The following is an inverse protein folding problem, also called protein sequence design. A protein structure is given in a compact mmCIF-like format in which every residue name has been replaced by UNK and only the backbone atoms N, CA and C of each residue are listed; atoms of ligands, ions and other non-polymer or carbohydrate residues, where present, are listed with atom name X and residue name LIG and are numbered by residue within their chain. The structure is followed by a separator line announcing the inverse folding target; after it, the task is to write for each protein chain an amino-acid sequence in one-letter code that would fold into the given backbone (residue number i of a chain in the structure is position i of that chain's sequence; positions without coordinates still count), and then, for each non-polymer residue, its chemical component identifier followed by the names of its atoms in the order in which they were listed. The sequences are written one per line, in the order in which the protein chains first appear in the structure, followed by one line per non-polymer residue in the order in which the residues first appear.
data_IF_181389994657
#
_entry.id   IF_181389994657
#
_cell.length_a   1.000
_cell.length_b   1.000
_cell.length_c   1.000
_cell.angle_alpha   90.00
_cell.angle_beta   90.00
_cell.angle_gamma   90.00
#
_symmetry.space_group_name_H-M   'P 1'
#
loop_
_entity.id
_entity.type
_entity.pdbx_description
1 polymer ?
#
# COMPACT_ATOMS: atom_id res chain seq x y z
N UNK A 1 2.60 17.13 4.05
CA UNK A 1 3.49 17.72 3.63
C UNK A 1 2.50 19.51 3.15
N UNK A 2 1.45 19.95 3.32
CA UNK A 2 0.82 21.57 3.10
C UNK A 2 0.48 20.84 1.67
N UNK A 3 -0.22 20.26 1.37
CA UNK A 3 -0.59 20.10 -0.03
C UNK A 3 0.25 19.91 -1.16
N UNK A 4 1.33 19.76 -1.18
CA UNK A 4 2.41 19.48 -2.07
C UNK A 4 2.54 17.71 -2.37
N UNK A 5 2.64 17.44 -3.58
CA UNK A 5 2.44 15.92 -3.88
C UNK A 5 3.94 15.49 -4.11
N UNK A 6 4.47 14.17 -3.15
CA UNK A 6 5.78 13.83 -3.19
C UNK A 6 5.46 12.11 -3.54
N UNK A 7 6.42 11.42 -4.41
CA UNK A 7 5.97 10.24 -4.39
C UNK A 7 6.44 9.33 -2.86
N UNK A 8 5.57 8.28 -3.33
CA UNK A 8 5.54 7.18 -2.38
C UNK A 8 5.11 6.45 -3.06
N UNK A 9 5.30 4.85 -2.12
CA UNK A 9 4.65 3.46 -2.60
C UNK A 9 4.98 2.86 -1.57
N UNK A 10 3.75 2.21 -1.21
CA UNK A 10 3.55 1.10 -0.51
C UNK A 10 3.55 -0.22 -0.69
N UNK A 11 4.55 -0.76 0.16
CA UNK A 11 5.06 -2.32 -0.03
C UNK A 11 4.64 -3.24 1.00
N UNK A 12 3.06 -3.21 1.38
CA UNK A 12 2.68 -4.10 2.30
C UNK A 12 2.94 -3.76 3.54
N UNK A 13 3.98 -4.10 5.02
CA UNK A 13 4.61 -3.68 5.91
C UNK A 13 5.17 -2.45 5.96
N UNK A 14 5.48 -1.92 4.46
CA UNK A 14 6.13 -0.87 4.91
C UNK A 14 5.83 -0.01 3.61
N UNK A 15 6.81 1.61 3.47
CA UNK A 15 6.55 2.14 2.40
C UNK A 15 7.56 3.49 2.30
N UNK A 16 7.73 3.51 1.16
CA UNK A 16 9.11 4.35 0.54
C UNK A 16 8.48 5.38 0.20
N UNK A 17 8.77 6.44 0.25
CA UNK A 17 8.44 8.01 -0.61
C UNK A 17 9.86 8.98 -0.85
N UNK A 18 9.95 9.78 -1.92
CA UNK A 18 10.94 10.35 -1.91
C UNK A 18 10.60 11.90 -1.29
N UNK A 19 11.53 13.26 -0.73
CA UNK A 19 10.92 14.07 -0.37
C UNK A 19 12.37 14.66 -1.10
N UNK A 20 12.12 16.32 -1.29
CA UNK A 20 13.33 17.31 -1.49
C UNK A 20 14.55 17.17 -0.19
N UNK A 21 15.42 17.58 -0.41
CA UNK A 21 16.54 18.17 0.75
C UNK A 21 16.38 18.91 1.94
N UNK A 22 15.46 19.83 1.40
CA UNK A 22 14.96 20.97 2.50
C UNK A 22 14.04 20.70 3.32
N UNK A 23 13.16 19.50 2.79
CA UNK A 23 12.14 19.00 3.86
C UNK A 23 12.58 17.68 4.17
N UNK A 24 13.99 17.16 4.57
CA UNK A 24 14.56 15.95 4.75
C UNK A 24 14.39 16.45 6.72
N UNK A 25 14.37 17.50 7.22
CA UNK A 25 14.24 17.46 8.61
C UNK A 25 12.29 17.36 9.03
N UNK A 26 11.45 17.89 8.02
CA UNK A 26 10.41 17.44 8.73
C UNK A 26 10.10 16.61 8.17
N UNK A 27 10.51 15.64 7.14
CA UNK A 27 10.07 14.37 6.67
C UNK A 27 10.70 13.66 8.18
N UNK A 28 12.12 13.92 8.49
CA UNK A 28 12.56 12.99 9.49
C UNK A 28 12.04 12.68 10.31
N UNK A 29 11.33 13.74 11.11
CA UNK A 29 10.80 14.37 12.61
C UNK A 29 9.08 13.35 12.39
N UNK A 30 8.26 13.72 11.27
CA UNK A 30 7.35 12.91 10.97
C UNK A 30 7.56 11.41 11.08
N UNK A 31 8.58 10.67 10.33
CA UNK A 31 9.05 9.74 10.44
C UNK A 31 9.33 9.08 11.69
N UNK A 32 9.90 9.80 12.40
CA UNK A 32 10.76 9.92 14.29
C UNK A 32 9.06 9.28 14.86
N UNK A 33 8.25 10.46 14.63
CA UNK A 33 7.17 10.57 15.82
C UNK A 33 5.97 9.37 15.32
N UNK A 34 6.06 8.63 14.25
CA UNK A 34 5.02 7.17 13.84
C UNK A 34 5.92 6.10 14.17
N UNK A 35 7.38 6.02 14.18
CA UNK A 35 7.87 5.01 14.74
C UNK A 35 7.88 5.38 16.16
N UNK A 36 7.92 5.92 17.05
CA UNK A 36 7.54 6.35 18.72
C UNK A 36 6.57 5.78 18.75
N UNK A 37 5.31 6.21 17.88
CA UNK A 37 3.72 6.17 18.55
C UNK A 37 3.72 4.74 18.00
N UNK A 38 3.98 3.89 16.95
CA UNK A 38 3.27 2.64 16.56
C UNK A 38 4.18 1.65 17.58
N UNK A 39 5.11 1.73 18.39
CA UNK A 39 5.92 1.26 19.63
C UNK A 39 5.14 1.73 20.53
N UNK A 40 4.62 2.37 21.31
CA UNK A 40 3.87 2.86 22.49
C UNK A 40 2.42 2.49 22.63
N UNK A 41 1.68 2.70 20.74
CA UNK A 41 0.41 2.33 20.98
C UNK A 41 0.57 0.63 20.61
N UNK A 42 0.84 0.20 19.61
CA UNK A 42 0.98 -0.94 19.19
C UNK A 42 1.27 -2.40 19.53
N UNK A 43 2.84 -1.76 20.51
CA UNK A 43 4.31 -2.55 20.45
C UNK A 43 4.67 -3.06 19.46
N UNK A 44 4.75 -2.39 18.28
CA UNK A 44 5.32 -2.84 17.03
C UNK A 44 6.69 -1.86 17.21
N UNK A 45 8.04 -2.49 16.74
CA UNK A 45 9.04 -1.76 16.20
C UNK A 45 8.83 -1.84 14.70
N UNK A 46 8.95 -0.25 14.28
CA UNK A 46 9.24 0.36 12.90
C UNK A 46 10.65 0.73 12.95
N UNK A 47 11.11 -0.05 11.82
CA UNK A 47 12.56 0.57 11.19
C UNK A 47 11.79 1.67 10.18
N UNK A 48 12.40 2.93 10.48
CA UNK A 48 12.90 4.12 9.21
C UNK A 48 14.27 4.65 9.33
N UNK A 49 14.56 4.90 8.14
CA UNK A 49 15.64 5.31 7.65
C UNK A 49 15.52 6.30 6.73
N UNK A 50 16.34 7.46 6.16
CA UNK A 50 16.49 8.48 5.78
C UNK A 50 18.00 8.49 4.63
N UNK A 51 17.81 8.05 3.31
CA UNK A 51 18.99 7.61 2.52
C UNK A 51 18.98 8.70 1.66
N UNK A 52 20.20 9.69 1.52
CA UNK A 52 20.87 10.64 0.58
C UNK A 52 20.36 10.03 -0.71
N UNK A 53 19.57 10.05 -2.09
CA UNK A 53 19.91 9.63 -3.31
C UNK A 53 21.20 9.86 -3.80
N UNK A 54 22.09 10.70 -3.83
CA UNK A 54 23.57 10.54 -3.32
C UNK A 54 24.12 8.96 -3.25
N UNK A 55 24.19 8.52 -1.79
CA UNK A 55 24.44 7.40 -1.67
C UNK A 55 24.20 6.07 -2.58
N UNK A 56 22.84 5.99 -2.93
CA UNK A 56 22.79 5.40 -3.96
C UNK A 56 22.69 5.27 -5.22
N UNK A 57 23.25 6.67 -5.59
CA UNK A 57 24.10 6.88 -6.74
C UNK A 57 25.94 6.48 -6.86
N UNK A 58 26.18 6.34 -5.63
CA UNK A 58 27.46 6.45 -5.50
C UNK A 58 27.76 4.59 -5.80
N UNK A 59 26.63 3.87 -5.27
CA UNK A 59 26.20 2.50 -4.92
C UNK A 59 26.44 1.86 -6.32
N UNK A 60 25.98 2.52 -7.19
CA UNK A 60 26.23 2.56 -8.99
C UNK A 60 24.60 1.95 -8.69
N UNK A 61 23.61 2.62 -8.60
CA UNK A 61 21.65 2.65 -8.60
C UNK A 61 21.19 3.61 -8.31
N UNK A 62 20.48 3.86 -9.01
CA UNK A 62 19.18 5.20 -8.91
C UNK A 62 18.48 5.02 -8.60
N UNK A 63 17.54 6.03 -8.21
CA UNK A 63 16.01 6.02 -7.90
C UNK A 63 15.32 7.51 -8.49
N UNK A 64 14.89 6.28 -9.97
CA UNK A 64 13.78 6.78 -10.83
C UNK A 64 12.58 6.67 -10.53
N UNK A 65 11.62 7.78 -11.04
CA UNK A 65 10.42 7.85 -10.16
C UNK A 65 9.29 8.18 -11.67
N UNK A 66 8.19 7.69 -11.81
CA UNK A 66 7.46 7.19 -13.35
C UNK A 66 5.76 7.69 -12.44
N UNK A 67 4.89 8.47 -12.85
CA UNK A 67 3.76 8.39 -12.43
C UNK A 67 2.44 8.15 -12.80
N UNK A 68 1.91 7.33 -12.51
CA UNK A 68 1.07 6.27 -13.14
C UNK A 68 -0.92 6.86 -12.49
N UNK A 69 -1.52 7.05 -13.81
CA UNK A 69 -2.36 7.99 -13.16
C UNK A 69 -3.74 7.24 -13.41
N UNK A 70 -4.47 5.95 -12.30
CA UNK A 70 -5.40 5.06 -12.82
C UNK A 70 -6.80 5.58 -12.63
N UNK A 71 -7.35 7.04 -12.35
CA UNK A 71 -8.17 7.86 -12.57
C UNK A 71 -8.18 9.04 -12.82
N UNK A 72 -8.53 10.41 -13.05
CA UNK A 72 -8.65 11.39 -12.64
C UNK A 72 -7.91 12.06 -11.51
N UNK A 73 -8.57 11.75 -10.61
CA UNK A 73 -8.61 11.91 -8.98
C UNK A 73 -6.98 11.87 -8.67
N UNK A 74 -6.65 10.82 -8.50
CA UNK A 74 -5.24 10.53 -7.79
C UNK A 74 -4.01 9.89 -9.24
N UNK A 75 -2.96 10.15 -8.76
CA UNK A 75 -1.47 9.00 -9.47
C UNK A 75 -0.82 8.64 -8.26
N UNK A 76 -0.11 7.31 -9.02
CA UNK A 76 0.82 7.03 -8.02
C UNK A 76 2.16 6.65 -8.29
N UNK A 77 3.22 7.17 -7.52
CA UNK A 77 4.39 6.84 -8.18
C UNK A 77 5.05 5.45 -8.03
N UNK A 78 5.84 5.42 -9.41
CA UNK A 78 6.85 4.02 -9.70
C UNK A 78 7.74 4.11 -9.41
N UNK A 79 8.53 3.66 -8.26
CA UNK A 79 10.23 3.65 -8.41
C UNK A 79 11.03 2.66 -8.84
N UNK A 80 11.96 2.80 -10.08
CA UNK A 80 12.94 1.85 -10.15
C UNK A 80 14.31 2.55 -10.18
N UNK A 81 15.26 1.87 -10.79
CA UNK A 81 16.73 1.78 -10.45
C UNK A 81 17.18 0.98 -9.42
N UNK A 82 16.76 0.40 -8.88
CA UNK A 82 17.47 -0.41 -7.52
C UNK A 82 17.31 0.02 -6.14
N UNK A 83 17.26 1.60 -6.04
CA UNK A 83 17.07 2.35 -5.06
C UNK A 83 16.59 2.19 -3.75
N UNK A 84 15.39 1.94 -3.93
CA UNK A 84 14.59 1.80 -3.06
C UNK A 84 14.94 0.27 -2.25
N UNK A 85 14.84 -0.43 -2.99
CA UNK A 85 15.06 -2.33 -2.77
C UNK A 85 16.99 -1.95 -2.36
N UNK A 86 18.09 -1.19 -2.39
CA UNK A 86 18.89 -1.37 -1.88
C UNK A 86 18.61 -0.07 -0.45
N UNK A 87 17.91 0.95 -0.50
CA UNK A 87 18.16 2.10 0.51
C UNK A 87 17.07 0.57 1.91
N UNK A 88 15.89 -0.10 1.37
CA UNK A 88 15.36 -1.18 2.44
C UNK A 88 16.44 -1.82 3.08
N UNK A 89 17.65 -2.29 2.23
CA UNK A 89 18.55 -3.53 2.85
C UNK A 89 19.25 -2.78 3.46
N UNK A 90 19.97 -1.75 3.57
CA UNK A 90 20.88 -0.64 4.27
C UNK A 90 20.05 -0.55 5.56
N UNK A 91 18.89 -0.07 5.42
CA UNK A 91 17.84 0.42 6.52
C UNK A 91 17.59 -1.10 7.44
N UNK A 92 17.43 -2.30 6.72
CA UNK A 92 17.44 -3.27 7.49
C UNK A 92 18.90 -4.07 8.51
N UNK A 93 19.73 -3.63 7.35
CA UNK A 93 21.39 -3.71 8.17
C UNK A 93 21.48 -2.72 9.05
N UNK A 94 20.37 -1.50 9.53
CA UNK A 94 20.96 -0.64 11.07
C UNK A 94 21.32 0.74 10.29
N UNK A 95 21.53 1.29 8.84
CA UNK A 95 22.12 1.96 8.35
C UNK A 95 21.31 3.38 8.22
N UNK A 96 21.57 4.50 8.17
CA UNK A 96 20.70 5.52 8.39
C UNK A 96 19.41 5.86 8.67
N UNK A 97 19.91 4.91 9.85
CA UNK A 97 18.20 5.03 11.06
C UNK A 97 18.60 6.43 11.53
N UNK A 98 17.02 6.84 11.55
CA UNK A 98 16.63 8.19 12.56
C UNK A 98 16.87 7.69 13.89
N UNK A 99 17.10 8.56 14.55
CA UNK A 99 16.34 8.95 15.77
C UNK A 99 15.18 8.89 16.53
N UNK A 100 14.93 8.12 17.54
CA UNK A 100 13.70 8.37 18.15
C UNK A 100 12.94 9.61 17.99
N UNK A 101 11.76 9.39 18.31
CA UNK A 101 11.42 10.86 18.89
C UNK A 101 11.03 10.44 20.09
N UNK A 102 10.85 11.93 21.30
CA UNK A 102 10.43 11.71 22.51
C UNK A 102 9.34 10.95 22.85
N UNK A 103 9.51 10.54 23.74
CA UNK A 103 8.36 9.33 24.82
C UNK A 103 6.86 10.31 24.14
N UNK A 104 6.11 10.01 24.12
CA UNK A 104 4.35 10.71 24.19
C UNK A 104 4.38 11.43 22.82
N UNK A 105 5.46 11.69 21.97
CA UNK A 105 5.15 12.24 20.80
C UNK A 105 3.97 11.56 19.59
N UNK A 106 3.09 12.68 19.55
CA UNK A 106 1.94 11.84 18.84
C UNK A 106 1.95 12.49 17.00
N UNK A 107 2.10 11.12 16.28
CA UNK A 107 2.12 12.21 15.21
C UNK A 107 0.97 12.36 13.99
N UNK A 108 0.64 13.45 13.27
CA UNK A 108 -0.16 13.92 12.95
C UNK A 108 -0.94 12.68 11.83
N UNK A 109 -1.67 11.78 12.08
CA UNK A 109 -2.47 10.90 11.21
C UNK A 109 -3.45 11.41 10.56
N UNK A 110 -3.99 12.83 10.51
CA UNK A 110 -5.12 13.56 9.55
C UNK A 110 -5.01 12.68 7.96
N UNK A 111 -6.80 12.26 8.06
CA UNK A 111 -6.45 11.30 6.35
C UNK A 111 -6.68 9.88 6.38
N UNK A 112 -5.52 9.78 7.36
CA UNK A 112 -5.72 7.53 7.69
C UNK A 112 -6.78 7.00 8.05
N UNK A 113 -8.13 6.97 7.70
CA UNK A 113 -8.88 6.23 7.75
C UNK A 113 -9.57 5.08 6.23
N UNK A 114 -9.74 4.05 7.18
CA UNK A 114 -9.87 3.10 6.19
C UNK A 114 -11.48 2.69 6.90
N UNK A 115 -12.53 2.91 6.06
CA UNK A 115 -14.13 1.92 6.75
C UNK A 115 -14.60 1.30 6.06
N UNK A 116 -13.43 0.52 5.12
CA UNK A 116 -14.20 -0.37 4.08
C UNK A 116 -14.04 -1.68 5.07
N UNK A 117 -15.47 -2.66 4.61
CA UNK A 117 -14.47 -4.25 4.91
C UNK A 117 -13.75 -4.63 4.27
N UNK A 118 -12.94 -5.54 4.06
CA UNK A 118 -12.13 -6.33 3.24
C UNK A 118 -13.26 -7.12 2.09
N UNK A 119 -12.59 -7.45 1.08
CA UNK A 119 -13.01 -7.29 -0.42
C UNK A 119 -12.68 -9.40 -0.50
N UNK A 120 -14.04 -9.79 -0.48
CA UNK A 120 -13.88 -11.13 -0.75
C UNK A 120 -13.41 -11.40 -2.11
N UNK A 121 -13.11 -12.73 -2.01
CA UNK A 121 -12.73 -12.85 -3.44
C UNK A 121 -13.76 -13.45 -4.31
N UNK A 122 -13.94 -12.92 -5.70
CA UNK A 122 -15.42 -13.69 -6.53
C UNK A 122 -14.70 -14.88 -7.59
N UNK A 123 -13.54 -14.60 -8.08
CA UNK A 123 -12.76 -15.70 -9.41
C UNK A 123 -11.97 -16.77 -8.48
N UNK A 124 -11.60 -16.92 -7.40
CA UNK A 124 -11.35 -18.44 -6.75
C UNK A 124 -10.32 -17.88 -5.76
N UNK A 125 -9.33 -17.19 -5.75
CA UNK A 125 -8.35 -16.31 -4.54
C UNK A 125 -7.84 -14.78 -5.08
N UNK A 126 -7.85 -14.41 -3.58
CA UNK A 126 -6.85 -13.26 -3.83
C UNK A 126 -5.53 -13.74 -3.40
N UNK A 127 -4.78 -13.38 -5.18
CA UNK A 127 -3.52 -13.80 -5.22
C UNK A 127 -2.71 -12.17 -5.19
N UNK A 128 -1.50 -12.48 -3.85
CA UNK A 128 -0.42 -11.64 -3.62
C UNK A 128 0.91 -12.23 -4.66
N UNK A 129 1.35 -11.31 -5.20
CA UNK A 129 2.83 -11.52 -6.45
C UNK A 129 3.58 -10.28 -5.71
N UNK A 130 4.63 -11.31 -5.45
CA UNK A 130 5.80 -9.90 -5.60
C UNK A 130 6.88 -10.63 -6.38
N UNK A 131 7.25 -9.69 -6.92
CA UNK A 131 8.47 -10.24 -8.16
C UNK A 131 9.55 -9.31 -7.93
N UNK A 132 10.81 -9.63 -7.98
CA UNK A 132 11.80 -8.64 -7.82
C UNK A 132 12.90 -9.51 -8.58
N UNK A 133 13.97 -8.54 -9.36
CA UNK A 133 14.81 -8.88 -10.44
C UNK A 133 15.97 -9.33 -9.65
N UNK A 134 16.70 -10.17 -10.16
CA UNK A 134 17.98 -10.52 -9.70
C UNK A 134 19.19 -9.54 -10.55
N UNK A 135 20.16 -9.30 -9.81
CA UNK A 135 21.26 -8.55 -10.32
C UNK A 135 21.12 -6.84 -10.04
N UNK A 136 22.06 -6.14 -11.15
CA UNK A 136 21.78 -4.81 -11.21
C UNK A 136 20.09 -4.35 -11.95
N UNK A 137 19.29 -3.69 -11.61
CA UNK A 137 18.14 -3.05 -11.84
C UNK A 137 17.46 -3.50 -12.92
N UNK A 138 16.26 -3.82 -13.13
CA UNK A 138 14.87 -3.69 -14.07
C UNK A 138 15.58 -3.73 -15.78
N UNK A 139 16.38 -4.97 -16.09
CA UNK A 139 16.96 -5.28 -17.19
C UNK A 139 16.00 -5.43 -18.22
N UNK A 140 16.02 -5.44 -19.54
CA UNK A 140 15.02 -5.73 -20.40
C UNK A 140 13.99 -6.79 -20.46
N UNK A 141 14.94 -7.95 -20.17
CA UNK A 141 14.23 -9.00 -20.04
C UNK A 141 13.26 -9.23 -18.90
N UNK A 142 13.53 -8.34 -17.37
CA UNK A 142 12.55 -8.42 -16.35
C UNK A 142 11.33 -7.28 -16.89
N UNK A 143 11.47 -6.35 -17.72
CA UNK A 143 10.50 -5.79 -17.84
C UNK A 143 9.47 -6.41 -19.18
N UNK A 144 10.11 -7.12 -19.95
CA UNK A 144 9.15 -8.51 -21.08
C UNK A 144 8.18 -9.44 -20.16
N UNK A 145 9.08 -9.49 -18.75
CA UNK A 145 8.43 -10.75 -17.72
C UNK A 145 7.65 -9.97 -16.99
N UNK A 146 7.12 -8.27 -16.48
CA UNK A 146 6.23 -7.79 -16.11
C UNK A 146 5.33 -7.49 -17.02
N UNK A 147 5.98 -6.97 -18.08
CA UNK A 147 5.06 -6.90 -19.73
C UNK A 147 4.17 -8.19 -19.62
N UNK A 148 4.61 -9.34 -19.74
CA UNK A 148 3.93 -10.75 -19.69
C UNK A 148 3.14 -11.39 -18.98
N UNK A 149 3.62 -11.02 -17.47
CA UNK A 149 2.29 -10.94 -15.85
C UNK A 149 1.35 -10.29 -16.35
N UNK A 150 1.44 -8.76 -16.35
CA UNK A 150 0.55 -7.70 -16.63
C UNK A 150 -0.76 -8.23 -17.48
N UNK A 151 0.02 -8.56 -19.21
CA UNK A 151 -0.53 -9.30 -19.98
C UNK A 151 -1.82 -10.73 -19.63
N UNK A 152 -1.25 -11.57 -18.98
CA UNK A 152 -2.00 -12.80 -17.76
C UNK A 152 -2.95 -11.98 -17.08
N UNK A 153 -2.35 -11.09 -16.45
CA UNK A 153 -4.01 -10.33 -15.53
C UNK A 153 -4.87 -9.71 -15.93
N UNK A 154 -4.56 -9.63 -17.43
CA UNK A 154 -5.39 -8.96 -18.02
C UNK A 154 -6.89 -9.63 -18.64
N UNK A 155 -6.68 -11.20 -18.66
CA UNK A 155 -7.69 -11.45 -18.87
C UNK A 155 -8.63 -12.02 -18.18
N UNK A 156 -8.15 -11.40 -16.75
CA UNK A 156 -8.81 -10.97 -16.04
C UNK A 156 -10.15 -10.43 -15.62
N UNK A 157 -11.50 -10.42 -14.80
CA UNK A 157 -12.49 -9.51 -14.75
C UNK A 157 -11.59 -8.21 -14.41
N UNK A 158 -11.74 -6.90 -14.89
CA UNK A 158 -11.10 -5.76 -14.65
C UNK A 158 -9.75 -6.08 -14.34
N UNK A 159 -8.77 -6.94 -15.49
CA UNK A 159 -7.64 -7.05 -14.67
C UNK A 159 -7.29 -7.77 -13.90
N UNK A 160 -8.07 -8.68 -12.89
CA UNK A 160 -7.79 -8.75 -11.38
C UNK A 160 -8.25 -7.92 -10.47
N UNK A 161 -8.54 -6.77 -10.83
CA UNK A 161 -8.85 -5.62 -9.78
C UNK A 161 -9.63 -6.65 -8.60
N UNK A 162 -8.97 -6.61 -7.30
CA UNK A 162 -10.10 -6.93 -6.14
C UNK A 162 -11.05 -6.33 -6.15
N UNK A 163 -11.40 -4.60 -5.75
CA UNK A 163 -12.48 -3.93 -5.83
C UNK A 163 -13.62 -4.07 -6.83
N UNK A 164 -14.78 -4.47 -6.80
CA UNK A 164 -15.84 -4.30 -7.85
C UNK A 164 -15.87 -3.12 -8.22
N UNK A 165 -16.97 -3.49 -9.64
CA UNK A 165 -17.19 -2.43 -10.09
C UNK A 165 -18.21 -1.42 -9.47
N UNK A 166 -18.57 -2.14 -8.68
CA UNK A 166 -19.78 -1.33 -7.82
C UNK A 166 -18.90 -0.59 -6.77
N UNK A 167 -18.00 -1.08 -6.14
CA UNK A 167 -16.99 -0.28 -5.92
C UNK A 167 -17.11 -1.06 -4.20
N UNK A 168 -16.66 -0.38 -3.25
CA UNK A 168 -16.15 -0.90 -1.97
C UNK A 168 -17.41 -0.63 -1.31
N UNK A 169 -17.03 -2.32 -0.34
CA UNK A 169 -18.28 -2.17 0.39
C UNK A 169 -18.03 -2.17 2.00
N UNK A 170 -19.11 -1.72 3.06
CA UNK A 170 -19.33 -1.41 4.25
C UNK A 170 -19.95 -2.28 4.90
N UNK A 171 -19.50 -2.67 6.03
CA UNK A 171 -20.39 -3.52 7.11
C UNK A 171 -20.37 -2.48 8.19
N UNK A 172 -21.42 -2.59 9.00
CA UNK A 172 -21.09 -1.46 10.94
C UNK A 172 -21.54 -3.20 11.79
N UNK A 173 -20.53 -3.07 12.61
CA UNK A 173 -19.07 -2.48 12.85
C UNK A 173 -18.39 -2.50 12.25
N UNK A 174 -17.63 -1.51 12.01
CA UNK A 174 -16.44 -1.32 10.35
C UNK A 174 -15.51 -2.49 10.85
N UNK A 175 -15.11 -3.36 10.56
CA UNK A 175 -13.68 -4.40 10.96
C UNK A 175 -12.08 -3.40 11.90
N UNK A 176 -12.01 -2.39 11.19
CA UNK A 176 -10.79 -1.77 11.39
C UNK A 176 -10.99 -0.38 12.67
N UNK A 177 -12.27 -0.11 13.41
CA UNK A 177 -12.58 0.78 13.83
C UNK A 177 -11.64 0.48 15.08
N UNK A 178 -11.58 -0.50 15.78
CA UNK A 178 -10.42 -0.25 16.67
C UNK A 178 -9.25 0.25 16.42
N UNK A 179 -8.92 -0.10 15.55
CA UNK A 179 -7.29 0.52 14.71
C UNK A 179 -7.72 1.82 14.66
N UNK A 180 -8.65 2.34 13.96
CA UNK A 180 -9.10 3.71 13.90
C UNK A 180 -9.15 4.66 15.16
N UNK A 181 -9.56 3.84 16.22
CA UNK A 181 -9.76 4.70 17.84
C UNK A 181 -8.18 4.90 17.87
N UNK A 182 -7.37 3.76 17.93
CA UNK A 182 -5.98 4.02 18.02
C UNK A 182 -5.20 4.90 17.47
N UNK A 183 -5.40 5.28 16.14
CA UNK A 183 -4.71 5.89 15.19
C UNK A 183 -5.24 7.33 15.11
N UNK A 184 -6.93 7.66 16.11
CA UNK A 184 -7.54 9.08 15.77
C UNK A 184 -7.90 9.26 17.04
N UNK A 185 -7.47 8.93 18.46
CA UNK A 185 -7.80 9.20 19.64
C UNK A 185 -6.95 10.65 20.33
N UNK A 186 -5.63 10.63 19.74
CA UNK A 186 -4.43 11.15 20.63
C UNK A 186 -4.44 11.01 21.64
N UNK A 187 -4.43 12.20 22.50
CA UNK A 187 -4.75 12.48 24.02
C UNK A 187 -6.35 12.06 25.01
N UNK A 188 -7.08 11.63 24.14
CA UNK A 188 -8.85 11.57 24.16
C UNK A 188 -8.48 10.25 24.69
N UNK A 189 -9.18 9.81 25.95
CA UNK A 189 -9.33 8.19 26.45
C UNK A 189 -9.53 7.75 25.50
N UNK A 190 -9.15 6.73 25.27
CA UNK A 190 -9.24 5.21 23.87
C UNK A 190 -11.04 5.12 23.68
N UNK A 191 -11.57 4.72 25.00
CA UNK A 191 -12.83 3.91 25.37
C UNK A 191 -13.92 4.86 24.85
N UNK A 192 -13.59 6.42 25.10
CA UNK A 192 -14.42 7.59 24.93
C UNK A 192 -14.46 8.03 23.33
N UNK A 193 -13.33 8.00 23.28
CA UNK A 193 -13.04 8.15 21.38
C UNK A 193 -13.56 6.75 20.47
N UNK A 194 -13.48 6.03 20.51
CA UNK A 194 -14.08 4.29 20.27
C UNK A 194 -15.62 4.60 20.27
N UNK A 195 -16.24 5.19 21.62
CA UNK A 195 -17.85 5.19 21.46
C UNK A 195 -18.65 6.43 20.31
N UNK A 196 -17.75 7.25 20.23
CA UNK A 196 -17.66 8.35 19.59
C UNK A 196 -17.73 8.14 18.09
N UNK A 197 -16.87 7.37 17.85
CA UNK A 197 -16.32 6.56 16.44
C UNK A 197 -17.30 5.98 15.94
N UNK A 198 -17.98 4.53 16.81
CA UNK A 198 -19.25 4.02 16.96
C UNK A 198 -20.27 4.60 16.13
N UNK A 199 -20.49 5.76 16.67
CA UNK A 199 -21.73 6.73 16.56
C UNK A 199 -21.85 7.61 14.82
N UNK A 200 -20.36 7.89 14.94
CA UNK A 200 -19.71 8.37 13.71
C UNK A 200 -20.16 7.55 12.46
N UNK A 201 -19.45 6.41 12.95
CA UNK A 201 -19.35 5.45 11.86
C UNK A 201 -20.79 4.91 11.22
N UNK A 202 -21.92 4.51 12.57
CA UNK A 202 -23.01 4.09 12.37
C UNK A 202 -23.78 4.81 11.12
N UNK A 203 -23.23 6.27 11.65
CA UNK A 203 -24.40 7.38 10.30
C UNK A 203 -23.82 7.31 8.90
N UNK A 204 -22.23 6.95 9.12
CA UNK A 204 -21.69 6.98 7.52
C UNK A 204 -21.85 6.15 6.77
N UNK A 205 -22.39 4.79 7.30
CA UNK A 205 -22.81 3.56 7.41
C UNK A 205 -24.26 3.16 6.70
N UNK A 206 -25.08 4.25 7.29
CA UNK A 206 -26.33 4.63 6.92
C UNK A 206 -26.70 5.03 5.95
N UNK A 207 -25.98 6.38 5.43
CA UNK A 207 -25.54 6.99 4.62
C UNK A 207 -25.24 6.31 3.26
N UNK A 208 -24.11 5.38 3.32
CA UNK A 208 -23.34 4.73 2.34
C UNK A 208 -24.61 3.51 1.95
N UNK A 209 -25.18 2.89 2.40
CA UNK A 209 -26.02 1.96 2.49
C UNK A 209 -27.06 2.04 2.08
N UNK A 210 -27.92 3.22 2.13
CA UNK A 210 -29.31 3.61 1.13
C UNK A 210 -28.53 4.74 0.39
N UNK A 211 -27.24 4.89 0.11
CA UNK A 211 -27.44 5.85 -1.02
C UNK A 211 -27.28 7.25 -1.25
N UNK A 212 -27.56 8.08 0.21
CA UNK A 212 -28.42 8.79 0.54
C UNK A 212 -27.33 10.31 0.29
N UNK A 213 -27.36 11.18 -0.51
CA UNK A 213 -26.29 12.50 -0.73
C UNK A 213 -26.68 13.55 0.68
N UNK A 214 -25.51 13.83 1.00
CA UNK A 214 -25.78 15.01 1.90
C UNK A 214 -25.07 15.62 2.08
N UNK A 215 -25.29 16.97 2.13
CA UNK A 215 -24.10 18.01 2.10
C UNK A 215 -22.82 17.88 1.14
N UNK A 216 -23.29 17.80 -0.21
CA UNK A 216 -22.15 17.44 -0.92
C UNK A 216 -21.51 16.26 -1.68
N UNK A 217 -21.51 15.31 -0.47
CA UNK A 217 -21.19 13.92 -0.59
C UNK A 217 -21.98 13.03 -1.21
N UNK A 218 -21.71 12.58 -2.02
CA UNK A 218 -22.48 11.53 -3.12
C UNK A 218 -21.80 10.18 -2.52
N UNK A 219 -22.59 8.94 -2.02
CA UNK A 219 -22.01 7.80 -1.48
C UNK A 219 -21.55 6.84 -2.71
N UNK A 220 -22.59 6.97 -3.50
CA UNK A 220 -22.89 5.95 -4.99
C UNK A 220 -21.26 6.55 -5.44
N UNK A 221 -21.29 7.73 -5.93
CA UNK A 221 -19.90 8.22 -6.75
C UNK A 221 -18.92 7.64 -5.84
N UNK A 222 -18.50 7.93 -4.40
CA UNK A 222 -17.66 7.75 -3.84
C UNK A 222 -17.16 6.74 -3.45
N UNK A 223 -18.11 5.58 -3.50
CA UNK A 223 -17.96 3.84 -3.75
C UNK A 223 -17.35 3.02 -4.22
N UNK A 224 -17.64 4.32 -5.75
CA UNK A 224 -17.27 3.56 -7.06
C UNK A 224 -15.69 4.36 -7.35
N UNK A 225 -15.79 5.90 -6.63
CA UNK A 225 -14.19 6.14 -6.97
C UNK A 225 -13.03 5.68 -5.77
N UNK A 226 -13.60 5.08 -5.48
CA UNK A 226 -12.52 3.84 -4.49
C UNK A 226 -12.30 2.88 -5.07
N UNK A 227 -12.86 2.30 -5.70
CA UNK A 227 -12.37 1.20 -6.38
C UNK A 227 -11.98 1.41 -7.78
N UNK A 228 -12.05 2.92 -8.52
CA UNK A 228 -10.88 3.23 -9.27
C UNK A 228 -9.91 3.88 -8.73
N UNK A 229 -9.91 4.14 -7.71
CA UNK A 229 -8.50 4.80 -6.72
C UNK A 229 -7.62 3.99 -5.96
N UNK A 230 -8.06 2.93 -6.71
CA UNK A 230 -7.35 1.57 -5.70
C UNK A 230 -6.16 1.30 -6.00
N UNK A 231 -5.01 1.33 -5.55
CA UNK A 231 -3.71 0.57 -5.80
C UNK A 231 -3.31 -0.95 -5.70
N UNK A 232 -3.75 -1.63 -6.99
CA UNK A 232 -3.47 -2.96 -6.85
C UNK A 232 -2.26 -3.38 -7.41
N UNK A 233 -1.54 -2.53 -8.47
CA UNK A 233 -0.55 -3.18 -8.61
C UNK A 233 0.95 -2.11 -8.74
N UNK A 234 1.71 -2.66 -8.17
CA UNK A 234 2.82 -0.96 -7.85
C UNK A 234 4.05 -1.40 -8.45
N UNK A 235 5.19 -0.73 -8.33
CA UNK A 235 6.30 -0.96 -8.72
C UNK A 235 7.08 0.01 -7.83
N UNK A 236 8.17 -1.15 -6.87
CA UNK A 236 9.17 -0.36 -6.13
C UNK A 236 10.36 -1.57 -6.01
N UNK A 237 11.00 -1.12 -7.40
CA UNK A 237 12.26 -1.38 -7.97
C UNK A 237 11.95 -3.38 -8.54
N UNK A 238 10.46 -3.71 -8.06
CA UNK A 238 9.99 -4.61 -8.35
C UNK A 238 8.32 -4.66 -8.80
N UNK A 239 8.09 -5.81 -9.28
CA UNK A 239 6.68 -6.07 -9.58
C UNK A 239 6.07 -6.47 -8.43
N UNK A 240 4.75 -5.65 -7.97
CA UNK A 240 3.71 -6.12 -7.14
C UNK A 240 2.28 -5.80 -7.33
N UNK A 241 1.63 -7.01 -6.95
CA UNK A 241 0.35 -7.21 -7.64
C UNK A 241 -0.98 -7.79 -6.23
N UNK A 242 -1.63 -7.33 -6.61
CA UNK A 242 -2.51 -8.17 -5.55
C UNK A 242 -3.76 -8.58 -6.84
N UNK A 243 -4.34 -9.36 -6.60
CA UNK A 243 -5.38 -10.05 -7.49
C UNK A 243 -6.45 -10.94 -7.46
N UNK A 244 -7.99 -10.57 -7.60
CA UNK A 244 -8.14 -11.13 -7.63
C UNK A 244 -8.19 -12.10 -8.74
N UNK A 245 -8.20 -13.48 -8.54
CA UNK A 245 -7.90 -14.38 -9.24
C UNK A 245 -8.59 -16.12 -9.60
N UNK A 246 -8.08 -15.94 -10.98
CA UNK A 246 -8.96 -17.70 -11.20
C UNK A 246 -7.56 -18.71 -10.68
N UNK A 247 -8.00 -20.10 -10.62
CA UNK A 247 -6.74 -21.27 -10.43
C UNK A 247 -6.41 -21.08 -11.87
N UNK A 248 -7.29 -21.44 -13.26
CA UNK A 248 -6.20 -21.01 -14.47
C UNK A 248 -5.09 -20.35 -14.56
N UNK A 249 -5.35 -18.65 -14.34
CA UNK A 249 -4.42 -17.64 -14.58
C UNK A 249 -3.27 -17.52 -13.51
N UNK A 250 -3.88 -18.18 -12.19
CA UNK A 250 -2.85 -18.67 -11.01
C UNK A 250 -1.62 -19.34 -11.42
N UNK A 251 -2.66 -20.60 -12.03
CA UNK A 251 -1.46 -21.51 -12.66
C UNK A 251 -0.22 -21.06 -13.78
N UNK A 252 -1.18 -20.16 -14.90
CA UNK A 252 -0.50 -19.86 -15.53
C UNK A 252 0.93 -19.06 -15.07
N UNK A 253 0.81 -18.22 -14.10
CA UNK A 253 1.29 -16.80 -13.55
C UNK A 253 2.78 -18.01 -12.75
N UNK A 254 1.82 -18.63 -12.01
CA UNK A 254 3.38 -19.70 -10.91
C UNK A 254 4.48 -20.38 -12.30
N UNK A 255 3.65 -20.26 -13.15
CA UNK A 255 4.43 -21.55 -14.38
C UNK A 255 5.45 -20.64 -15.04
N UNK A 256 5.37 -18.85 -15.64
CA UNK A 256 5.75 -18.30 -16.01
C UNK A 256 6.66 -17.52 -15.12
N UNK A 257 6.40 -17.24 -13.69
CA UNK A 257 7.25 -17.17 -13.21
C UNK A 257 8.40 -18.00 -12.38
N UNK A 258 8.38 -19.34 -12.18
CA UNK A 258 9.03 -20.41 -11.72
C UNK A 258 10.44 -20.32 -12.47
N UNK A 259 9.61 -20.34 -14.26
CA UNK A 259 10.49 -20.26 -15.22
C UNK A 259 11.72 -19.24 -15.40
N UNK A 260 11.24 -18.31 -15.42
CA UNK A 260 12.33 -16.76 -15.22
C UNK A 260 12.69 -17.03 -13.67
N UNK A 261 12.68 -17.81 -12.15
CA UNK A 261 13.65 -17.56 -11.23
C UNK A 261 14.34 -19.13 -11.89
N UNK A 262 14.08 -20.18 -12.81
CA UNK A 262 14.82 -20.98 -12.95
C UNK A 262 16.25 -20.60 -13.86
N UNK A 263 15.62 -19.66 -14.78
CA UNK A 263 16.36 -18.81 -15.96
C UNK A 263 17.52 -17.98 -14.95
N UNK A 264 17.18 -17.29 -13.47
CA UNK A 264 18.15 -16.71 -12.92
C UNK A 264 17.74 -15.25 -13.00
N UNK A 265 16.86 -14.53 -13.63
CA UNK A 265 16.13 -13.59 -14.09
C UNK A 265 15.52 -12.62 -12.86
N UNK A 266 15.31 -13.36 -11.91
CA UNK A 266 13.70 -13.01 -10.89
C UNK A 266 13.89 -13.95 -9.84
N UNK A 267 13.70 -12.88 -8.59
CA UNK A 267 13.41 -14.10 -7.63
C UNK A 267 11.74 -13.82 -7.16
N UNK A 268 10.73 -14.30 -7.02
CA UNK A 268 9.45 -13.95 -7.02
C UNK A 268 8.59 -15.16 -5.60
N UNK A 269 7.54 -14.45 -5.18
CA UNK A 269 6.68 -15.36 -3.79
C UNK A 269 5.17 -14.54 -4.34
N UNK A 270 4.89 -15.63 -3.89
CA UNK A 270 3.00 -15.79 -3.85
C UNK A 270 2.58 -16.13 -2.94
N UNK A 271 0.97 -15.25 -2.14
CA UNK A 271 0.79 -15.96 -1.20
C UNK A 271 -1.17 -15.52 -1.48
N UNK A 272 -1.63 -16.88 -1.23
CA UNK A 272 -3.09 -16.78 -1.98
C UNK A 272 -3.82 -16.68 -0.23
N UNK A 273 -5.00 -16.14 -0.51
CA UNK A 273 -5.81 -16.02 0.68
C UNK A 273 -7.15 -15.87 0.03
N UNK A 274 -8.37 -15.78 1.01
CA UNK A 274 -9.75 -15.52 0.65
C UNK A 274 -9.74 -13.74 0.39
N UNK A 275 -9.03 -12.92 0.84
CA UNK A 275 -9.97 -11.61 1.15
C UNK A 275 -8.31 -10.76 0.78
N UNK A 276 -8.86 -9.69 0.28
CA UNK A 276 -8.37 -8.23 0.16
C UNK A 276 -8.35 -7.26 0.60
N UNK A 277 -7.28 -6.57 1.77
CA UNK A 277 -7.43 -5.57 2.96
C UNK A 277 -7.01 -4.37 2.18
N UNK A 278 -7.81 -2.93 2.65
CA UNK A 278 -7.50 -1.63 1.65
C UNK A 278 -6.79 -1.05 2.82
N UNK A 279 -6.37 -0.16 2.63
CA UNK A 279 -5.63 1.17 3.82
C UNK A 279 -6.08 2.40 2.83
N UNK A 280 -6.45 3.53 3.51
CA UNK A 280 -7.04 4.52 2.99
C UNK A 280 -6.22 5.75 3.62
N UNK A 281 -5.81 6.46 2.56
CA UNK A 281 -5.78 8.30 2.94
C UNK A 281 -6.44 8.84 2.20
N UNK A 282 -7.27 9.56 3.08
CA UNK A 282 -8.48 10.19 2.72
C UNK A 282 -8.66 11.75 3.21
N UNK A 283 -7.92 12.84 2.35
CA UNK A 283 -7.46 13.96 3.18
C UNK A 283 -9.37 14.75 3.04
N UNK A 284 -9.73 14.42 2.23
CA UNK A 284 -11.25 14.81 2.07
C UNK A 284 -12.42 13.54 1.41
N UNK A 285 -13.64 13.71 1.88
CA UNK A 285 -14.60 12.39 1.25
C UNK A 285 -15.08 13.33 0.28
N UNK A 286 -14.98 14.93 -0.30
CA UNK A 286 -15.68 16.00 -0.99
C UNK A 286 -15.46 15.54 -2.18
N UNK A 287 -13.96 15.10 -2.39
CA UNK A 287 -12.74 15.33 -3.29
C UNK A 287 -12.54 13.92 -3.51
N UNK A 288 -12.31 13.61 -5.42
CA UNK A 288 -11.87 12.02 -5.77
C UNK A 288 -10.34 11.92 -5.52
N UNK A 289 -9.29 12.92 -4.48
CA UNK A 289 -8.32 12.83 -4.47
C UNK A 289 -7.78 11.58 -3.18
N UNK A 290 -8.46 11.25 -3.15
CA UNK A 290 -8.41 9.80 -2.08
C UNK A 290 -7.53 8.99 -2.67
N UNK A 291 -6.48 8.15 -1.39
CA UNK A 291 -5.67 7.36 -2.22
C UNK A 291 -6.11 5.91 -1.14
N UNK A 292 -6.00 4.70 -1.97
CA UNK A 292 -6.49 3.34 -1.50
C UNK A 292 -5.37 2.53 -1.98
N UNK A 293 -4.78 1.84 -1.12
CA UNK A 293 -4.09 0.85 -1.03
C UNK A 293 -4.42 -0.38 -1.08
N UNK A 294 -3.96 -1.88 -1.93
CA UNK A 294 -4.78 -3.08 -1.82
C UNK A 294 -3.75 -4.10 -1.56
N UNK A 295 -4.14 -4.46 -0.05
CA UNK A 295 -3.12 -5.68 -0.16
C UNK A 295 -3.59 -7.37 0.53
N UNK A 296 -3.20 -7.97 0.06
CA UNK A 296 -3.80 -9.62 0.90
C UNK A 296 -4.24 -9.35 2.07
N UNK A 297 -5.62 -9.47 2.68
CA UNK A 297 -5.91 -9.84 4.33
C UNK A 297 -4.93 -10.78 5.09
N UNK A 298 -4.38 -11.89 4.56
CA UNK A 298 -3.52 -12.72 5.13
C UNK A 298 -2.59 -12.65 5.55
N UNK A 299 -2.20 -11.27 5.46
CA UNK A 299 -0.34 -10.63 5.55
C UNK A 299 0.15 -10.67 3.80
N UNK A 300 -0.52 -10.80 2.87
CA UNK A 300 -0.30 -10.25 1.55
C UNK A 300 1.22 -10.40 0.80
N UNK A 301 1.54 -9.30 0.71
CA UNK A 301 3.14 -9.08 -0.26
C UNK A 301 3.87 -9.34 1.32
N UNK A 302 3.48 -9.05 2.42
CA UNK A 302 4.81 -9.50 3.32
C UNK A 302 5.10 -11.12 3.56
N UNK A 303 3.80 -11.84 3.20
CA UNK A 303 3.96 -13.64 2.98
C UNK A 303 3.99 -13.45 1.55
N UNK A 304 4.09 -13.23 1.21
CA UNK A 304 4.53 -13.60 -0.51
C UNK A 304 6.15 -13.12 -0.65
N UNK A 305 6.51 -12.30 -0.17
CA UNK A 305 7.95 -12.10 0.45
C UNK A 305 8.94 -13.34 0.84
N UNK A 306 8.35 -13.50 2.29
CA UNK A 306 8.75 -14.17 2.81
C UNK A 306 8.62 -15.71 2.24
N UNK A 307 7.97 -15.71 1.41
CA UNK A 307 7.86 -17.04 0.60
C UNK A 307 9.16 -16.92 -0.73
N UNK A 308 9.83 -15.69 -1.03
CA UNK A 308 10.96 -15.45 -1.72
C UNK A 308 11.56 -16.41 -1.22
N UNK A 309 12.44 -17.62 -1.81
CA UNK A 309 13.24 -18.65 -2.12
C UNK A 309 14.62 -17.55 -2.04
N UNK A 310 15.84 -17.84 -1.21
CA UNK A 310 17.25 -17.36 -0.91
C UNK A 310 17.60 -18.46 -1.58
N UNK A 311 18.63 -18.08 -2.73
CA UNK A 311 20.04 -18.93 -3.52
C UNK A 311 20.56 -19.74 -2.55
#
# INVERSE_FOLDING_TARGET
AAGRAFPFVFGGDGAGFACAPDRAAEAGAALAAVRCWAAQEFGMELRVAMVPVAEVRAAGLDVAVARYQPSPGVDYAMFSGGGLSWAETRMKAGAYALPKAPAGTIPDLTGLSCRWSNVKSRNGSILSVVIQPVGAASGPEFTRLSEKVISIARHLERAGHPVPTEGAITRWPPPGLTLEAHASHGAIPLARHKRKLLMVTLLNWFFLRWKIPVNGFDPAHYTVTVGRNADFRKFDDGLKMTLDCDAGTQKKLRAVLEQAAQDGTIRYGLCEQDEAMMTCIVPSILTDDHVHFIDGAAGGYTQAAAGIKVP
#
